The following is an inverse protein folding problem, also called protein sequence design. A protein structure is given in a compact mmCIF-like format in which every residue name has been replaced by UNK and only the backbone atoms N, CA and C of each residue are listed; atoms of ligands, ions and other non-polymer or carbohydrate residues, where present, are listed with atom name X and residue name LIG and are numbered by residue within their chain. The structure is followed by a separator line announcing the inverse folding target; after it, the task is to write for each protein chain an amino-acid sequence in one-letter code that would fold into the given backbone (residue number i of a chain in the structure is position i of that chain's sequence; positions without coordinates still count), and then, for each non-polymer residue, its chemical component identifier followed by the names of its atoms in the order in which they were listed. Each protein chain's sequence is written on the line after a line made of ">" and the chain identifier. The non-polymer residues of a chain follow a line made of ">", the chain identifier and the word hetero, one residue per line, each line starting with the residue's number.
data_IF_397507345012
#
_entry.id   IF_397507345012
#
_cell.length_a   1.000
_cell.length_b   1.000
_cell.length_c   1.000
_cell.angle_alpha   90.00
_cell.angle_beta   90.00
_cell.angle_gamma   90.00
#
_symmetry.space_group_name_H-M   'P 1'
#
loop_
_entity.id
_entity.type
_entity.pdbx_description
1 polymer ?
#
# COMPACT_ATOMS: atom_id res chain seq x y z
N UNK A 1 -3.93 -39.20 -13.08
CA UNK A 1 -3.49 -37.81 -14.44
C UNK A 1 -2.04 -37.74 -14.08
N UNK A 2 -0.63 -37.70 -14.41
CA UNK A 2 0.54 -38.02 -14.42
C UNK A 2 1.24 -37.18 -15.40
N UNK A 3 1.06 -35.37 -14.59
CA UNK A 3 1.43 -34.22 -14.98
C UNK A 3 3.03 -34.74 -15.35
N UNK A 4 3.97 -34.86 -16.28
CA UNK A 4 5.00 -34.44 -16.24
C UNK A 4 5.85 -33.17 -16.30
N UNK A 5 5.55 -32.59 -15.47
CA UNK A 5 5.62 -31.10 -15.90
C UNK A 5 7.71 -30.51 -15.86
N UNK A 6 7.93 -30.26 -16.68
CA UNK A 6 9.89 -30.14 -16.47
C UNK A 6 10.25 -28.71 -15.41
N UNK A 7 10.76 -28.76 -14.77
CA UNK A 7 11.11 -28.11 -13.69
C UNK A 7 11.96 -26.64 -13.97
N UNK A 8 12.20 -26.31 -15.29
CA UNK A 8 12.46 -25.32 -16.05
C UNK A 8 10.81 -24.23 -16.13
N UNK A 9 9.82 -24.44 -16.65
CA UNK A 9 8.88 -24.40 -16.42
C UNK A 9 7.96 -24.35 -15.47
N UNK A 10 8.35 -24.80 -14.23
CA UNK A 10 7.71 -24.37 -12.96
C UNK A 10 8.62 -23.52 -12.07
N UNK A 11 9.92 -23.12 -12.46
CA UNK A 11 10.93 -21.87 -12.60
C UNK A 11 10.17 -20.82 -12.89
N UNK A 12 10.14 -21.00 -14.09
CA UNK A 12 9.51 -19.35 -15.41
C UNK A 12 8.08 -19.31 -14.42
N UNK A 13 7.51 -20.14 -14.47
CA UNK A 13 5.80 -19.72 -14.09
C UNK A 13 5.79 -18.49 -12.56
N UNK A 14 6.73 -19.85 -11.81
CA UNK A 14 6.73 -18.84 -10.00
C UNK A 14 7.59 -17.42 -10.15
N UNK A 15 8.56 -16.99 -11.55
CA UNK A 15 8.99 -16.07 -11.38
C UNK A 15 8.01 -15.29 -12.14
N UNK A 16 7.43 -15.50 -12.61
CA UNK A 16 6.20 -14.79 -13.11
C UNK A 16 5.15 -13.64 -12.51
N UNK A 17 4.63 -15.29 -11.45
CA UNK A 17 3.78 -15.08 -10.99
C UNK A 17 4.25 -14.27 -9.59
N UNK A 18 6.13 -13.78 -9.26
CA UNK A 18 6.70 -13.13 -8.05
C UNK A 18 6.69 -11.87 -9.16
N UNK A 19 6.82 -11.58 -10.27
CA UNK A 19 7.09 -10.58 -11.06
C UNK A 19 5.66 -9.42 -11.12
N UNK A 20 4.69 -10.54 -11.10
CA UNK A 20 3.53 -9.59 -11.18
C UNK A 20 2.74 -9.44 -10.01
N UNK A 21 3.00 -10.24 -8.92
CA UNK A 21 2.92 -9.75 -7.71
C UNK A 21 3.23 -8.31 -7.02
N UNK A 22 5.00 -8.46 -7.28
CA UNK A 22 5.60 -7.29 -6.89
C UNK A 22 4.99 -6.01 -7.62
N UNK A 23 4.49 -6.00 -9.10
CA UNK A 23 4.27 -4.77 -10.17
C UNK A 23 2.66 -4.34 -9.30
N UNK A 24 2.21 -5.48 -8.77
CA UNK A 24 0.96 -5.39 -8.47
C UNK A 24 0.82 -3.98 -7.22
N UNK A 25 1.97 -5.00 -6.15
CA UNK A 25 2.23 -3.96 -5.05
C UNK A 25 2.89 -2.49 -4.97
N UNK A 26 3.22 -2.28 -6.57
CA UNK A 26 3.80 -0.83 -6.71
C UNK A 26 2.69 -0.21 -7.03
N UNK A 27 1.60 -0.57 -8.10
CA UNK A 27 0.73 0.22 -8.39
C UNK A 27 -0.43 0.57 -7.42
N UNK A 28 -0.63 -0.62 -6.37
CA UNK A 28 -1.51 -0.39 -5.00
C UNK A 28 -1.07 0.80 -4.10
N UNK A 29 0.17 0.43 -3.87
CA UNK A 29 0.83 1.91 -3.50
C UNK A 29 1.09 3.11 -3.47
N UNK A 30 0.94 3.41 -4.91
CA UNK A 30 0.96 4.36 -5.34
C UNK A 30 -0.75 5.10 -5.35
N UNK A 31 -2.06 4.39 -5.51
CA UNK A 31 -2.83 4.87 -4.77
C UNK A 31 -3.22 4.97 -3.83
N UNK A 32 -2.46 4.58 -2.89
CA UNK A 32 -2.62 4.97 -1.72
C UNK A 32 -1.75 6.16 -1.17
N UNK A 33 -0.41 7.07 -1.76
CA UNK A 33 -0.20 8.44 -2.07
C UNK A 33 -1.66 9.47 -2.33
N UNK A 34 -2.07 8.98 -3.67
CA UNK A 34 -3.05 9.67 -4.01
C UNK A 34 -4.19 9.83 -2.97
N UNK A 35 -4.90 9.02 -2.57
CA UNK A 35 -5.84 8.89 -1.58
C UNK A 35 -5.70 9.21 -0.13
N UNK A 36 -4.50 9.15 0.48
CA UNK A 36 -3.39 10.02 1.39
C UNK A 36 -4.11 12.01 1.50
N UNK A 37 -3.52 12.45 -0.22
CA UNK A 37 -3.33 13.58 -0.65
C UNK A 37 -5.06 14.03 -0.62
N UNK A 38 -5.90 13.27 -0.81
CA UNK A 38 -7.44 13.21 -1.41
C UNK A 38 -7.93 13.76 -0.08
N UNK A 39 -7.35 12.71 1.03
CA UNK A 39 -8.08 12.66 2.47
C UNK A 39 -8.06 13.67 3.19
N UNK A 40 -6.35 14.33 2.83
CA UNK A 40 -6.03 15.92 3.39
C UNK A 40 -6.89 17.10 3.09
N UNK A 41 -6.76 16.40 1.35
CA UNK A 41 -7.38 18.18 0.97
C UNK A 41 -9.50 18.06 1.25
N UNK A 42 -9.98 16.82 1.22
CA UNK A 42 -11.06 16.99 1.69
C UNK A 42 -11.52 16.58 3.60
N UNK A 43 -10.52 16.44 4.12
CA UNK A 43 -10.82 16.65 5.77
C UNK A 43 -10.08 17.79 6.56
N UNK A 44 -10.03 19.16 6.04
CA UNK A 44 -9.07 20.23 7.01
C UNK A 44 -9.00 19.58 8.19
N UNK A 45 -7.98 20.37 9.17
CA UNK A 45 -7.96 19.81 10.43
C UNK A 45 -8.10 18.36 11.08
N UNK A 46 -8.42 17.42 10.21
CA UNK A 46 -8.18 15.94 10.50
C UNK A 46 -6.24 15.51 10.33
N UNK A 47 -6.04 14.32 11.08
CA UNK A 47 -4.57 14.54 11.00
C UNK A 47 -4.51 13.29 10.26
N UNK A 48 -3.99 13.26 9.20
CA UNK A 48 -3.47 12.26 8.08
C UNK A 48 -2.20 11.81 7.89
N UNK A 49 -1.30 10.95 8.24
CA UNK A 49 0.17 10.46 7.74
C UNK A 49 -0.33 8.65 7.82
N UNK A 50 0.73 8.94 6.79
CA UNK A 50 1.10 7.74 6.09
C UNK A 50 2.51 7.25 6.32
N UNK A 51 3.61 6.65 6.63
CA UNK A 51 4.84 6.07 6.89
C UNK A 51 5.34 4.78 6.21
N UNK A 52 6.08 4.90 5.62
CA UNK A 52 6.82 3.77 5.13
C UNK A 52 8.37 3.85 4.88
N UNK A 53 9.05 3.01 5.23
CA UNK A 53 10.31 2.22 5.29
C UNK A 53 11.03 2.09 3.94
N UNK A 54 12.62 2.90 3.57
CA UNK A 54 13.06 2.30 2.78
C UNK A 54 14.40 1.90 3.71
N UNK A 55 14.80 0.59 2.82
CA UNK A 55 16.22 0.28 3.10
C UNK A 55 17.26 1.05 2.67
N UNK A 56 17.10 1.66 1.75
CA UNK A 56 18.25 2.20 1.39
C UNK A 56 17.37 3.48 0.54
N UNK A 57 17.48 4.63 0.55
CA UNK A 57 16.83 6.12 -0.31
C UNK A 57 16.72 5.70 -1.49
N UNK A 58 17.28 4.64 -2.13
CA UNK A 58 16.99 4.56 -3.82
C UNK A 58 16.14 3.25 -4.13
N UNK A 59 15.67 1.99 -2.37
CA UNK A 59 14.60 1.64 -2.76
C UNK A 59 13.80 1.53 -2.71
N UNK A 60 12.59 0.95 -3.49
CA UNK A 60 11.56 0.98 -3.13
C UNK A 60 10.85 1.14 -2.05
N UNK A 61 9.74 1.94 -1.79
CA UNK A 61 9.39 2.23 -0.58
C UNK A 61 8.51 0.78 0.34
N UNK A 62 8.73 0.59 1.05
CA UNK A 62 7.91 -1.02 1.85
C UNK A 62 6.78 0.10 3.18
N UNK A 63 5.56 -0.10 2.89
CA UNK A 63 4.27 0.35 3.75
C UNK A 63 4.79 0.08 5.19
N UNK A 64 4.68 0.81 6.46
CA UNK A 64 4.96 0.85 7.71
C UNK A 64 3.66 1.44 8.66
N UNK A 65 2.57 1.90 7.84
CA UNK A 65 1.88 2.18 8.42
C UNK A 65 1.01 3.56 7.92
N UNK A 66 -0.42 3.01 8.14
CA UNK A 66 -1.58 4.39 7.75
C UNK A 66 -2.25 4.85 9.14
N UNK A 67 -2.23 6.34 9.71
CA UNK A 67 -3.04 6.73 10.44
C UNK A 67 -4.02 7.97 10.09
N UNK A 68 -4.98 7.99 10.87
CA UNK A 68 -6.06 8.88 10.31
C UNK A 68 -6.93 8.52 11.55
N UNK A 69 -6.98 10.66 11.79
CA UNK A 69 -7.96 10.86 13.12
C UNK A 69 -8.64 12.25 12.77
N UNK A 70 -9.97 11.76 12.03
CA UNK A 70 -10.94 13.12 11.69
C UNK A 70 -10.99 13.74 12.85
N UNK A 71 -11.21 15.52 12.36
CA UNK A 71 -11.21 16.64 12.99
C UNK A 71 -12.77 16.43 14.33
N UNK A 72 -13.92 15.48 13.15
CA UNK A 72 -15.01 15.58 14.42
C UNK A 72 -14.77 14.45 15.58
N UNK A 73 -14.01 13.50 15.34
CA UNK A 73 -13.52 12.57 16.37
C UNK A 73 -12.92 13.08 17.62
N UNK A 74 -12.09 14.28 17.13
CA UNK A 74 -11.45 15.10 18.37
C UNK A 74 -11.57 16.34 19.15
N UNK A 75 -12.63 16.68 18.66
CA UNK A 75 -13.60 17.77 18.70
C UNK A 75 -14.70 17.43 20.28
N UNK A 76 -14.83 15.74 20.25
CA UNK A 76 -15.96 15.23 20.51
C UNK A 76 -17.16 16.04 20.27
N UNK A 77 -18.11 14.84 19.98
CA UNK A 77 -19.81 15.30 19.80
C UNK A 77 -19.96 16.04 20.61
N UNK A 78 -20.17 17.12 20.41
CA UNK A 78 -21.46 18.17 21.23
C UNK A 78 -22.37 18.45 20.51
N UNK A 79 -22.96 17.49 20.15
CA UNK A 79 -24.19 17.51 19.50
C UNK A 79 -24.99 15.62 21.06
N UNK A 80 -25.51 16.64 22.14
CA UNK A 80 -26.34 15.54 22.86
C UNK A 80 -27.63 16.13 23.54
#
# INVERSE_FOLDING_TARGET
>A
MHVNVNMIKCKRAKKMMKDKLVGNFLQEFAMLWDYVDELRLKNPGSTIKMAVNRVTPHSPPHFKRFYVCFEVLKRGSKEG
#
